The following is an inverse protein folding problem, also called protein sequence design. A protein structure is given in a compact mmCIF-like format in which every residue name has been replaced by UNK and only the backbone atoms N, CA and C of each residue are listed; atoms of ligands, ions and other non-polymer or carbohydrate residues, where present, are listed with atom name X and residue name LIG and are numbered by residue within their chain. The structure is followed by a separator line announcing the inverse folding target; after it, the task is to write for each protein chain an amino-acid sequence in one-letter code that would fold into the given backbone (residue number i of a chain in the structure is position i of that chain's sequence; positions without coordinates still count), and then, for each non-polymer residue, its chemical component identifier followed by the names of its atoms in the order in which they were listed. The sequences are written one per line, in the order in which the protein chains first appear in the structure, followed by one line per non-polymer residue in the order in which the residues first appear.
data_IF_145610640890
#
_entry.id   IF_145610640890
#
_cell.length_a   1.000
_cell.length_b   1.000
_cell.length_c   1.000
_cell.angle_alpha   90.00
_cell.angle_beta   90.00
_cell.angle_gamma   90.00
#
_symmetry.space_group_name_H-M   'P 1'
#
loop_
_entity.id
_entity.type
_entity.pdbx_description
1 polymer ?
#
# COMPACT_ATOMS: atom_id res chain seq x y z
N UNK A 1 -30.11 -9.49 33.13
CA UNK A 1 -30.35 -8.35 32.67
C UNK A 1 -31.51 -8.60 31.50
N UNK A 2 -32.53 -7.75 32.60
CA UNK A 2 -33.94 -7.73 31.58
C UNK A 2 -34.20 -6.29 31.07
N UNK A 3 -34.25 -6.65 29.69
CA UNK A 3 -34.53 -5.60 29.12
C UNK A 3 -35.83 -5.15 29.22
N UNK A 4 -35.64 -3.49 28.66
CA UNK A 4 -37.11 -2.92 29.14
C UNK A 4 -38.33 -3.73 27.82
N UNK A 5 -39.89 -3.50 28.11
CA UNK A 5 -40.84 -3.79 26.72
C UNK A 5 -40.08 -3.45 25.78
N UNK A 6 -39.75 -2.11 25.50
CA UNK A 6 -39.64 -0.86 24.67
C UNK A 6 -38.08 -1.22 23.89
N UNK A 7 -37.23 -1.75 24.44
CA UNK A 7 -36.43 -2.37 23.97
C UNK A 7 -36.47 -3.55 23.48
N UNK A 8 -37.04 -4.46 23.50
CA UNK A 8 -37.60 -5.32 23.04
C UNK A 8 -38.36 -5.43 21.71
N UNK A 9 -39.50 -4.56 22.05
CA UNK A 9 -40.01 -4.07 21.18
C UNK A 9 -39.12 -2.97 19.87
N UNK A 10 -38.15 -2.88 19.83
CA UNK A 10 -37.41 -1.99 19.03
C UNK A 10 -36.42 -3.26 18.18
N UNK A 11 -36.19 -3.99 19.32
CA UNK A 11 -34.84 -5.40 18.40
C UNK A 11 -35.73 -6.05 17.71
N UNK A 12 -37.17 -6.45 18.27
CA UNK A 12 -38.15 -6.82 17.37
C UNK A 12 -38.52 -6.15 15.90
N UNK A 13 -38.48 -5.06 15.66
CA UNK A 13 -38.72 -3.99 14.59
C UNK A 13 -37.53 -4.25 13.65
N UNK A 14 -36.17 -3.92 14.36
CA UNK A 14 -35.43 -4.16 13.48
C UNK A 14 -34.68 -5.83 12.83
N UNK A 15 -35.16 -6.62 13.73
CA UNK A 15 -35.04 -8.06 12.85
C UNK A 15 -36.02 -8.12 12.05
N UNK A 16 -37.58 -7.83 12.30
CA UNK A 16 -38.67 -7.77 10.98
C UNK A 16 -38.62 -6.93 9.59
N UNK A 17 -37.82 -5.53 9.86
CA UNK A 17 -37.37 -4.92 8.65
C UNK A 17 -36.83 -5.88 7.51
N UNK A 18 -37.29 -5.82 6.38
CA UNK A 18 -36.87 -6.46 4.84
C UNK A 18 -35.44 -6.26 4.70
N UNK A 19 -34.77 -7.36 5.19
CA UNK A 19 -32.92 -6.39 4.64
C UNK A 19 -33.28 -6.07 3.13
N UNK A 20 -33.07 -5.04 2.99
CA UNK A 20 -33.06 -4.37 1.48
C UNK A 20 -31.90 -4.22 1.59
N UNK A 21 -31.50 -4.68 0.54
CA UNK A 21 -29.83 -4.10 -0.18
C UNK A 21 -30.16 -2.75 -0.66
N UNK A 22 -29.58 -1.60 -0.08
CA UNK A 22 -29.79 -0.76 -1.11
C UNK A 22 -29.17 -1.01 -2.55
N UNK A 23 -29.74 0.06 -3.23
CA UNK A 23 -28.75 0.31 -4.66
C UNK A 23 -27.75 0.25 -4.49
N UNK A 24 -26.33 -0.23 -5.55
CA UNK A 24 -25.32 0.09 -4.95
C UNK A 24 -24.62 1.48 -5.20
N UNK A 25 -25.20 2.34 -5.60
CA UNK A 25 -25.08 3.89 -5.54
C UNK A 25 -25.64 4.38 -4.19
N UNK A 26 -26.49 4.03 -3.67
CA UNK A 26 -26.67 4.54 -2.19
C UNK A 26 -26.12 3.75 -1.06
N UNK A 27 -25.20 2.55 -1.46
CA UNK A 27 -24.00 2.33 -0.09
C UNK A 27 -23.06 2.68 -0.39
N UNK A 28 -22.67 3.26 -1.85
CA UNK A 28 -21.33 4.36 -1.94
C UNK A 28 -21.69 5.71 -1.43
N UNK A 29 -22.92 6.48 -1.41
CA UNK A 29 -23.10 7.24 -0.75
C UNK A 29 -23.14 7.38 0.81
N UNK A 30 -23.87 6.42 1.60
CA UNK A 30 -23.75 6.07 2.91
C UNK A 30 -21.68 5.69 3.05
N UNK A 31 -21.20 4.96 2.66
CA UNK A 31 -19.79 4.66 2.46
C UNK A 31 -19.02 6.23 3.14
N UNK A 32 -19.12 6.86 1.34
CA UNK A 32 -18.50 8.28 1.22
C UNK A 32 -19.40 9.12 2.89
N UNK A 33 -20.38 8.81 3.20
CA UNK A 33 -21.08 10.17 4.23
C UNK A 33 -19.94 9.55 5.61
N UNK A 34 -20.30 8.22 6.25
CA UNK A 34 -19.34 7.92 6.94
C UNK A 34 -17.82 7.65 7.29
N UNK A 35 -17.25 7.33 5.80
CA UNK A 35 -16.02 8.01 5.75
C UNK A 35 -15.82 9.52 6.31
N UNK A 36 -16.96 10.29 5.58
CA UNK A 36 -16.32 11.39 6.21
C UNK A 36 -16.61 12.06 7.55
N UNK A 37 -17.55 11.10 8.17
CA UNK A 37 -17.96 11.26 9.75
C UNK A 37 -16.84 11.14 10.68
N UNK A 38 -15.94 9.65 9.71
CA UNK A 38 -14.77 9.02 11.00
C UNK A 38 -13.72 9.91 11.27
N UNK A 39 -13.35 11.50 10.38
CA UNK A 39 -12.55 12.39 9.86
C UNK A 39 -12.65 13.30 11.08
N UNK A 40 -14.05 13.30 11.58
CA UNK A 40 -14.05 14.65 12.64
C UNK A 40 -13.54 14.28 13.75
N UNK A 41 -13.51 13.38 14.11
CA UNK A 41 -13.61 12.48 15.65
C UNK A 41 -12.54 12.25 16.23
N UNK A 42 -11.02 12.34 15.54
CA UNK A 42 -9.88 11.60 16.46
C UNK A 42 -9.53 12.91 17.01
N UNK A 43 -9.57 13.18 18.88
CA UNK A 43 -9.14 13.77 19.60
C UNK A 43 -7.52 13.92 19.73
N UNK A 44 -6.66 14.53 19.99
CA UNK A 44 -5.23 14.85 20.45
C UNK A 44 -4.65 13.44 21.35
N UNK A 45 -3.55 12.96 20.94
CA UNK A 45 -2.90 12.33 22.04
C UNK A 45 -1.13 12.90 21.70
N UNK A 46 -0.82 13.97 23.19
CA UNK A 46 0.41 14.76 22.33
C UNK A 46 1.23 13.81 23.05
N UNK A 47 2.55 13.27 22.10
CA UNK A 47 4.01 13.32 22.11
C UNK A 47 4.97 14.04 22.12
N UNK A 48 5.28 15.25 22.59
CA UNK A 48 5.84 16.27 23.00
C UNK A 48 6.83 16.18 23.93
N UNK A 49 6.85 15.23 24.67
CA UNK A 49 7.94 15.05 26.06
C UNK A 49 9.22 13.96 26.05
N UNK A 50 9.37 13.22 24.86
CA UNK A 50 9.99 12.25 24.71
C UNK A 50 11.29 12.60 24.09
N UNK A 51 11.29 13.25 22.79
CA UNK A 51 12.27 13.66 22.14
C UNK A 51 13.60 14.68 22.16
N UNK A 52 13.67 14.76 23.89
CA UNK A 52 14.55 15.93 24.84
C UNK A 52 15.69 15.41 25.10
N UNK A 53 15.97 13.64 25.44
CA UNK A 53 16.90 12.96 26.28
C UNK A 53 17.75 11.90 25.65
N UNK A 54 17.96 12.29 24.44
CA UNK A 54 18.48 11.35 23.57
C UNK A 54 20.14 11.57 22.92
N UNK A 55 20.61 13.00 23.43
CA UNK A 55 21.79 13.55 22.73
C UNK A 55 22.91 13.30 23.63
N UNK A 56 22.74 12.80 24.24
CA UNK A 56 24.14 12.49 25.45
C UNK A 56 24.68 11.07 25.23
N UNK A 57 24.74 10.25 24.06
CA UNK A 57 25.11 9.10 24.26
C UNK A 57 25.81 8.67 23.28
N UNK A 58 26.51 9.26 22.20
CA UNK A 58 26.88 8.54 21.30
C UNK A 58 28.36 9.42 20.50
N UNK A 59 28.69 9.68 21.31
CA UNK A 59 30.51 9.73 21.68
C UNK A 59 31.32 8.93 22.48
N UNK A 60 30.61 8.24 23.16
CA UNK A 60 31.87 7.20 23.73
C UNK A 60 31.90 5.89 23.14
N UNK A 61 30.63 5.50 21.85
CA UNK A 61 31.03 4.51 21.18
C UNK A 61 32.39 3.93 20.19
N UNK A 62 32.49 4.99 19.61
CA UNK A 62 33.58 5.51 18.91
C UNK A 62 35.52 5.16 19.31
N UNK A 63 35.23 5.25 20.58
CA UNK A 63 36.72 4.85 20.99
C UNK A 63 37.05 3.68 21.41
N UNK A 64 36.16 2.53 21.78
CA UNK A 64 36.15 1.53 22.16
C UNK A 64 36.18 0.19 21.07
N UNK A 65 35.42 0.61 19.57
CA UNK A 65 34.89 -0.58 18.66
C UNK A 65 36.07 -0.54 18.14
N UNK A 66 36.97 0.60 17.75
CA UNK A 66 38.19 0.50 16.68
C UNK A 66 39.05 -0.59 16.80
N UNK A 67 39.78 -0.33 17.84
CA UNK A 67 40.77 -1.69 18.03
C UNK A 67 40.49 -2.96 18.06
N UNK A 68 39.32 -3.52 18.03
CA UNK A 68 38.51 -4.93 18.03
C UNK A 68 38.57 -5.21 16.48
N UNK A 69 37.76 -3.91 16.12
CA UNK A 69 37.86 -4.45 14.27
C UNK A 69 39.23 -4.95 13.48
N UNK A 70 40.14 -4.61 13.75
CA UNK A 70 41.69 -4.40 13.66
C UNK A 70 42.15 -6.10 14.16
N UNK A 71 42.11 -6.45 14.59
CA UNK A 71 42.45 -8.04 15.59
C UNK A 71 41.58 -8.86 14.29
N UNK A 72 40.39 -9.16 14.16
CA UNK A 72 39.57 -10.20 13.49
C UNK A 72 40.32 -10.55 11.59
N UNK A 73 40.83 -9.08 11.49
CA UNK A 73 41.71 -9.54 10.15
C UNK A 73 42.72 -10.46 9.76
N UNK A 74 43.02 -11.06 10.48
CA UNK A 74 43.96 -12.17 10.16
C UNK A 74 44.00 -13.65 10.60
N UNK A 75 42.75 -13.88 10.15
CA UNK A 75 42.34 -15.31 9.97
C UNK A 75 42.29 -16.11 8.38
N UNK A 76 43.41 -16.78 8.12
CA UNK A 76 43.59 -17.73 6.71
C UNK A 76 42.29 -17.83 5.99
N UNK A 77 41.99 -17.37 5.11
CA UNK A 77 40.44 -17.89 3.96
C UNK A 77 40.51 -19.18 3.73
N UNK A 78 39.21 -19.69 4.63
CA UNK A 78 38.40 -21.29 4.14
C UNK A 78 38.10 -20.88 2.86
N UNK A 79 37.51 -21.95 2.12
CA UNK A 79 37.17 -21.79 0.77
C UNK A 79 35.56 -21.55 0.58
N UNK A 80 35.07 -20.91 -0.28
CA UNK A 80 33.95 -20.96 -0.77
C UNK A 80 32.78 -21.38 0.11
N UNK A 81 31.83 -20.35 0.85
CA UNK A 81 30.67 -20.33 0.55
C UNK A 81 29.80 -19.94 -0.87
N UNK A 82 29.87 -21.02 -1.74
CA UNK A 82 29.22 -21.25 -2.88
C UNK A 82 27.76 -20.41 -2.61
N UNK A 83 27.60 -19.08 -3.35
CA UNK A 83 25.79 -18.61 -3.16
C UNK A 83 25.25 -19.80 -3.22
N UNK A 84 24.04 -20.14 -2.06
CA UNK A 84 23.05 -21.48 -2.43
C UNK A 84 22.64 -20.83 -3.78
N UNK A 85 22.71 -21.57 -4.87
CA UNK A 85 21.61 -21.13 -5.84
C UNK A 85 20.49 -21.05 -5.35
N UNK A 86 19.39 -19.90 -5.56
CA UNK A 86 18.35 -20.08 -4.93
C UNK A 86 17.73 -20.73 -5.64
N UNK A 87 17.16 -21.72 -5.40
CA UNK A 87 16.01 -22.82 -5.65
C UNK A 87 14.86 -22.27 -6.61
N UNK A 88 14.90 -22.08 -7.82
CA UNK A 88 14.21 -21.79 -8.94
C UNK A 88 12.88 -21.67 -8.21
N UNK A 89 12.07 -20.80 -7.23
CA UNK A 89 10.85 -20.72 -6.89
C UNK A 89 9.90 -20.28 -8.15
N UNK A 90 8.64 -20.96 -7.75
CA UNK A 90 7.93 -20.37 -8.93
C UNK A 90 7.24 -18.87 -8.55
N UNK A 91 8.17 -17.80 -9.49
CA UNK A 91 7.74 -16.88 -9.30
C UNK A 91 6.53 -16.32 -9.85
N UNK A 92 5.76 -16.81 -9.39
CA UNK A 92 4.16 -16.14 -10.45
C UNK A 92 3.23 -15.89 -9.26
N UNK A 93 2.88 -14.93 -9.48
CA UNK A 93 1.60 -13.98 -8.67
C UNK A 93 1.15 -15.10 -7.48
N UNK A 94 1.22 -15.02 -7.06
CA UNK A 94 0.07 -16.17 -6.07
C UNK A 94 -1.73 -15.67 -6.78
N UNK A 95 -2.55 -17.03 -7.13
CA UNK A 95 -3.57 -16.57 -7.19
C UNK A 95 -4.80 -15.97 -6.16
N UNK A 96 -5.66 -15.07 -6.45
CA UNK A 96 -6.81 -14.81 -5.61
C UNK A 96 -7.98 -15.93 -5.83
N UNK A 97 -8.89 -15.61 -4.16
CA UNK A 97 -9.38 -16.61 -4.56
C UNK A 97 -10.80 -15.70 -3.71
N UNK A 98 -12.11 -15.66 -2.93
CA UNK A 98 -13.32 -15.62 -2.33
C UNK A 98 -13.32 -15.18 -0.70
N UNK A 99 -12.96 -14.87 -0.51
CA UNK A 99 -13.19 -14.29 1.38
C UNK A 99 -14.65 -14.84 1.60
N UNK A 100 -14.59 -15.67 2.60
CA UNK A 100 -16.03 -16.60 3.03
C UNK A 100 -16.35 -15.61 4.30
N UNK A 101 -17.62 -15.39 4.31
CA UNK A 101 -17.81 -15.04 6.34
C UNK A 101 -17.74 -16.67 6.62
N UNK A 102 -18.53 -16.79 8.17
CA UNK A 102 -18.76 -17.91 9.17
C UNK A 102 -19.93 -18.77 8.62
N UNK A 103 -20.82 -18.37 7.77
CA UNK A 103 -21.76 -18.44 7.76
C UNK A 103 -21.65 -19.10 5.74
N UNK A 104 -20.50 -19.00 5.46
CA UNK A 104 -19.88 -19.78 3.95
C UNK A 104 -20.56 -18.27 2.86
N UNK A 105 -20.67 -17.85 3.38
CA UNK A 105 -21.68 -16.52 2.82
C UNK A 105 -20.27 -15.61 1.78
N UNK A 106 -20.29 -15.13 0.57
CA UNK A 106 -18.84 -14.75 -0.04
C UNK A 106 -18.89 -12.72 0.74
N UNK A 107 -18.18 -12.56 1.40
CA UNK A 107 -17.55 -11.45 1.56
C UNK A 107 -17.29 -10.60 0.90
N UNK A 108 -16.21 -11.10 0.00
CA UNK A 108 -15.49 -10.57 -1.27
C UNK A 108 -14.92 -11.66 -2.53
N UNK A 109 -15.59 -11.48 -3.25
CA UNK A 109 -15.41 -12.05 -4.40
C UNK A 109 -14.52 -12.39 -5.43
N UNK A 110 -13.28 -13.06 -5.27
CA UNK A 110 -12.06 -13.13 -6.24
C UNK A 110 -11.02 -12.17 -5.65
N UNK A 111 -11.36 -11.71 -4.13
CA UNK A 111 -10.50 -10.64 -4.02
C UNK A 111 -9.11 -10.92 -2.52
N UNK A 112 -9.23 -12.04 -2.45
CA UNK A 112 -7.64 -11.91 -1.63
C UNK A 112 -6.45 -13.31 -2.16
N UNK A 113 -5.82 -12.26 -1.66
CA UNK A 113 -4.31 -13.05 -2.53
C UNK A 113 -3.42 -13.28 -1.72
N UNK A 114 -3.16 -14.78 -2.15
CA UNK A 114 -2.22 -15.98 -1.18
C UNK A 114 -2.45 -17.47 -1.81
N UNK A 115 -2.69 -18.00 -0.36
CA UNK A 115 -2.87 -19.71 -0.59
C UNK A 115 -4.03 -19.73 -0.24
N UNK A 116 -5.15 -20.54 0.05
CA UNK A 116 -6.31 -20.45 -0.16
C UNK A 116 -6.77 -21.56 1.17
N UNK A 117 -6.81 -21.08 2.00
CA UNK A 117 -7.72 -22.20 3.20
C UNK A 117 -6.06 -21.87 4.19
N UNK A 118 -5.14 -20.96 3.68
CA UNK A 118 -4.60 -20.81 4.75
C UNK A 118 -3.56 -19.72 5.19
N UNK A 119 -3.48 -18.26 4.13
CA UNK A 119 -3.18 -17.28 4.25
C UNK A 119 -3.53 -16.41 3.28
N UNK A 120 -4.18 -15.20 3.21
CA UNK A 120 -4.30 -13.73 2.21
C UNK A 120 -4.35 -12.60 2.96
N UNK A 121 -4.26 -11.55 1.98
CA UNK A 121 -4.80 -9.97 2.15
C UNK A 121 -5.50 -9.91 0.85
N UNK A 122 -6.21 -8.83 1.04
CA UNK A 122 -7.50 -8.26 0.02
C UNK A 122 -6.26 -7.83 -0.87
N UNK A 123 -6.31 -8.36 -2.26
CA UNK A 123 -5.99 -8.01 -3.22
C UNK A 123 -5.40 -6.38 -3.48
N UNK A 124 -4.71 -5.70 -3.79
CA UNK A 124 -4.35 -4.49 -4.10
C UNK A 124 -3.39 -4.45 -5.42
N UNK A 125 -3.51 -3.45 -5.86
CA UNK A 125 -1.91 -3.01 -6.68
C UNK A 125 -1.46 -1.66 -6.22
N UNK A 126 0.01 -2.75 -6.40
CA UNK A 126 1.30 -2.30 -5.34
C UNK A 126 1.86 -1.35 -6.69
N UNK A 127 2.46 -0.33 -6.22
CA UNK A 127 3.22 0.99 -6.82
C UNK A 127 4.44 0.97 -5.73
N UNK A 128 5.68 0.57 -6.30
CA UNK A 128 6.65 1.01 -5.72
C UNK A 128 6.61 2.85 -5.59
N UNK A 129 7.05 2.43 -4.04
CA UNK A 129 6.97 3.56 -3.35
C UNK A 129 6.06 4.62 -2.70
N UNK A 130 4.56 3.85 -2.96
CA UNK A 130 3.58 4.21 -3.03
C UNK A 130 2.93 3.70 -1.72
N UNK A 131 2.69 4.26 -0.65
CA UNK A 131 2.16 3.81 0.74
C UNK A 131 0.51 3.76 0.43
N UNK A 132 -0.11 3.97 -0.47
CA UNK A 132 -1.30 3.61 -0.52
C UNK A 132 -2.69 2.40 -0.35
N UNK A 133 -1.86 1.80 -1.29
CA UNK A 133 -2.18 0.67 -1.49
C UNK A 133 -1.71 -0.53 -0.30
N UNK A 134 -0.92 -0.22 0.33
CA UNK A 134 -0.29 -1.21 1.62
C UNK A 134 -1.14 -0.39 3.00
N UNK A 135 -1.67 1.02 2.70
CA UNK A 135 -1.92 1.88 4.00
C UNK A 135 -3.03 1.28 4.89
N UNK A 136 -4.28 0.57 4.39
CA UNK A 136 -5.11 -0.32 5.46
C UNK A 136 -4.97 -2.01 4.66
N UNK A 137 -4.12 -2.80 5.30
CA UNK A 137 -4.41 -3.92 4.86
C UNK A 137 -5.23 -5.05 6.06
N UNK A 138 -5.56 -5.82 5.49
CA UNK A 138 -5.80 -6.93 6.60
C UNK A 138 -5.16 -8.46 5.93
N UNK A 139 -4.67 -9.04 6.89
CA UNK A 139 -4.26 -10.80 6.67
C UNK A 139 -5.75 -11.00 7.33
N UNK A 140 -5.68 -12.09 6.56
CA UNK A 140 -6.60 -12.92 6.88
C UNK A 140 -5.75 -14.44 6.89
N UNK A 141 -6.31 -15.49 8.49
CA UNK A 141 -5.31 -16.63 8.28
C UNK A 141 -6.28 -17.19 9.08
N UNK A 142 -6.48 -18.81 8.10
CA UNK A 142 -6.65 -20.01 8.40
C UNK A 142 -5.86 -20.91 8.81
N UNK A 143 -6.35 -21.67 9.76
CA UNK A 143 -5.82 -22.58 10.73
C UNK A 143 -5.85 -23.08 12.05
N UNK A 144 -5.18 -23.40 12.88
CA UNK A 144 -6.02 -23.78 14.57
C UNK A 144 -5.67 -23.21 15.22
N UNK A 145 -6.80 -22.17 15.66
CA UNK A 145 -6.78 -21.02 16.64
C UNK A 145 -5.40 -20.69 17.74
N UNK A 146 -5.88 -21.71 18.20
CA UNK A 146 -4.38 -21.87 19.47
C UNK A 146 -3.43 -21.88 19.12
N UNK A 147 -2.43 -21.99 17.96
CA UNK A 147 -1.84 -22.10 16.98
C UNK A 147 -1.24 -20.09 16.44
N UNK A 148 -2.60 -19.50 16.13
CA UNK A 148 -2.50 -18.17 15.86
C UNK A 148 -2.70 -16.90 16.67
N UNK A 149 -3.73 -17.43 17.50
CA UNK A 149 -4.23 -16.07 18.08
C UNK A 149 -2.92 -15.86 18.93
N UNK A 150 -3.35 -13.91 19.52
CA UNK A 150 -2.08 -13.61 20.33
C UNK A 150 -0.66 -13.58 19.28
N UNK A 151 -0.31 -14.99 18.14
CA UNK A 151 0.80 -14.54 17.99
C UNK A 151 1.42 -13.84 16.83
N UNK A 152 2.56 -13.40 16.95
CA UNK A 152 3.48 -12.47 15.99
C UNK A 152 3.56 -12.95 14.65
N UNK A 153 2.64 -12.32 13.80
CA UNK A 153 3.36 -12.51 12.20
C UNK A 153 3.89 -11.65 11.63
N UNK A 154 5.27 -12.17 11.41
CA UNK A 154 6.25 -11.19 10.47
C UNK A 154 6.26 -11.83 8.94
N UNK A 155 6.16 -10.85 8.19
CA UNK A 155 6.48 -10.72 6.49
C UNK A 155 7.43 -9.85 5.75
N UNK A 156 8.34 -11.00 5.21
CA UNK A 156 9.47 -9.88 4.76
C UNK A 156 9.55 -10.66 3.29
N UNK A 157 9.39 -9.48 2.43
CA UNK A 157 9.28 -9.53 1.16
C UNK A 157 10.76 -9.64 0.53
N UNK A 158 11.03 -10.36 -0.58
CA UNK A 158 12.48 -10.75 -1.50
C UNK A 158 11.88 -10.20 -2.64
N UNK A 159 12.82 -9.86 -3.36
CA UNK A 159 12.37 -9.41 -5.17
C UNK A 159 13.21 -10.43 -5.66
N UNK A 160 12.48 -10.82 -7.16
CA UNK A 160 13.11 -11.68 -7.57
C UNK A 160 14.67 -11.17 -8.20
N UNK A 161 14.55 -10.53 -8.96
CA UNK A 161 15.93 -10.32 -9.51
C UNK A 161 16.67 -9.66 -8.84
N UNK A 162 16.71 -8.88 -7.85
CA UNK A 162 17.76 -8.34 -6.99
C UNK A 162 18.37 -9.29 -5.49
N UNK A 163 17.65 -9.94 -5.30
CA UNK A 163 17.42 -10.54 -4.27
C UNK A 163 17.36 -9.59 -2.79
N UNK A 164 16.66 -8.34 -2.52
CA UNK A 164 16.79 -7.36 -1.69
C UNK A 164 15.63 -7.63 -0.94
N UNK A 165 15.85 -7.68 0.26
CA UNK A 165 14.63 -7.99 1.67
C UNK A 165 14.49 -6.82 1.99
N UNK A 166 13.62 -6.67 2.58
CA UNK A 166 12.58 -5.58 3.99
C UNK A 166 11.24 -6.35 4.70
N UNK A 167 11.53 -6.21 5.42
CA UNK A 167 9.94 -6.55 6.54
C UNK A 167 8.85 -5.43 5.64
N UNK A 168 7.93 -6.14 5.24
CA UNK A 168 7.00 -5.18 4.87
C UNK A 168 5.63 -5.01 6.10
N UNK A 169 5.30 -6.00 7.23
CA UNK A 169 4.95 -6.01 8.37
C UNK A 169 5.87 -7.03 9.56
N UNK A 170 5.26 -6.46 10.50
CA UNK A 170 5.20 -7.26 12.39
C UNK A 170 3.87 -6.56 12.47
N UNK A 171 3.11 -7.47 13.18
CA UNK A 171 1.83 -7.64 13.65
C UNK A 171 1.41 -8.91 14.45
N UNK A 172 0.68 -8.40 15.35
CA UNK A 172 -0.23 -9.36 16.40
C UNK A 172 -1.69 -10.20 15.36
N UNK A 173 -1.46 -11.00 15.54
CA UNK A 173 -3.09 -11.77 14.52
C UNK A 173 -4.08 -11.86 16.15
N UNK A 174 -5.12 -11.10 15.79
CA UNK A 174 -5.91 -11.56 16.52
C UNK A 174 -7.13 -12.45 15.90
N UNK A 175 -8.39 -12.42 17.07
CA UNK A 175 -9.93 -13.16 16.58
C UNK A 175 -10.09 -12.93 15.17
N UNK A 176 -10.96 -14.30 14.17
CA UNK A 176 -11.38 -13.76 13.20
C UNK A 176 -12.94 -12.53 12.86
N UNK A 177 -12.54 -12.03 12.19
CA UNK A 177 -13.55 -10.95 11.54
C UNK A 177 -14.13 -11.69 10.70
N UNK A 178 -14.14 -12.09 9.53
CA UNK A 178 -14.86 -13.23 8.85
C UNK A 178 -14.53 -14.80 9.09
N UNK A 179 -14.57 -15.73 8.14
CA UNK A 179 -14.75 -17.11 7.95
C UNK A 179 -13.15 -17.49 8.31
N UNK A 180 -12.03 -16.56 8.40
CA UNK A 180 -10.83 -17.28 8.81
C UNK A 180 -10.85 -17.33 10.38
N UNK A 181 -9.62 -18.15 10.79
CA UNK A 181 -9.50 -18.20 12.14
C UNK A 181 -8.99 -17.24 12.81
N UNK A 182 -7.96 -16.42 12.02
CA UNK A 182 -7.49 -15.34 13.11
C UNK A 182 -7.05 -14.16 11.82
N UNK A 183 -6.99 -12.99 12.01
CA UNK A 183 -6.82 -11.43 11.27
C UNK A 183 -5.96 -10.49 12.18
N UNK A 184 -5.57 -9.58 10.98
CA UNK A 184 -4.72 -8.41 11.76
C UNK A 184 -5.19 -7.38 10.64
N UNK A 185 -5.68 -6.11 11.34
CA UNK A 185 -5.73 -5.02 10.50
C UNK A 185 -4.42 -4.41 10.48
N UNK A 186 -3.74 -4.33 9.68
CA UNK A 186 -2.42 -3.17 9.73
C UNK A 186 -2.06 -2.56 8.49
N UNK A 187 -0.84 -2.01 8.25
CA UNK A 187 -0.56 -1.48 7.39
C UNK A 187 0.70 -1.71 6.38
N UNK A 188 0.83 -2.07 5.03
CA UNK A 188 2.05 -2.61 4.64
C UNK A 188 3.21 -1.55 4.29
N UNK A 189 4.92 -1.81 4.71
CA UNK A 189 5.56 -0.60 4.30
C UNK A 189 5.77 -0.46 2.95
N UNK A 190 5.38 0.47 2.29
CA UNK A 190 5.78 0.39 0.68
C UNK A 190 6.87 -0.33 -0.26
N UNK A 191 6.86 -0.81 -1.16
CA UNK A 191 7.65 -1.54 -1.83
C UNK A 191 8.80 -0.90 -2.44
N UNK A 192 9.69 -0.60 -2.09
CA UNK A 192 10.78 0.21 -3.01
C UNK A 192 11.11 -0.04 -4.09
N UNK A 193 10.99 -1.24 -4.93
CA UNK A 193 10.88 -1.26 -6.73
C UNK A 193 9.52 -2.08 -7.11
N UNK A 194 10.14 -2.15 -8.38
CA UNK A 194 9.13 -2.52 -9.19
C UNK A 194 9.32 -4.11 -9.65
N UNK A 195 8.80 -5.23 -10.01
CA UNK A 195 8.76 -6.45 -10.16
C UNK A 195 8.46 -7.03 -9.57
N UNK A 196 8.51 -8.19 -9.35
CA UNK A 196 7.93 -9.92 -8.31
C UNK A 196 9.08 -9.61 -7.16
N UNK A 197 7.91 -9.75 -6.51
CA UNK A 197 8.06 -10.02 -4.37
C UNK A 197 7.48 -11.06 -4.03
N UNK A 198 8.30 -11.98 -3.55
CA UNK A 198 7.63 -12.93 -2.87
C UNK A 198 7.97 -12.44 -1.26
N UNK A 199 6.68 -12.42 -0.54
CA UNK A 199 6.63 -12.34 1.05
C UNK A 199 6.33 -13.33 1.55
N UNK A 200 7.25 -13.86 2.30
CA UNK A 200 7.61 -15.21 3.17
C UNK A 200 6.69 -14.62 4.24
N UNK A 201 5.47 -15.42 4.93
CA UNK A 201 5.45 -14.99 6.12
C UNK A 201 5.30 -15.96 7.07
N UNK A 202 5.83 -15.86 8.55
CA UNK A 202 6.42 -16.27 9.63
C UNK A 202 5.23 -15.97 11.11
N UNK A 203 4.54 -17.40 11.79
CA UNK A 203 4.13 -16.93 12.33
C UNK A 203 4.92 -17.35 13.62
N UNK A 204 4.89 -16.60 15.13
CA UNK A 204 6.44 -17.14 16.07
C UNK A 204 7.06 -17.60 15.52
N UNK A 205 7.97 -17.52 14.51
CA UNK A 205 8.93 -17.21 14.17
C UNK A 205 9.03 -18.95 13.10
N UNK A 206 8.11 -19.27 13.45
CA UNK A 206 7.94 -20.89 12.26
C UNK A 206 7.35 -19.89 10.95
N UNK A 207 7.73 -20.25 9.88
CA UNK A 207 7.40 -20.42 8.53
C UNK A 207 5.91 -21.04 8.47
N UNK A 208 4.97 -20.46 7.66
CA UNK A 208 3.93 -20.27 7.68
C UNK A 208 3.50 -20.50 6.00
N UNK A 209 3.80 -19.67 5.37
CA UNK A 209 3.37 -19.52 3.47
C UNK A 209 4.51 -18.63 3.28
N UNK A 210 4.13 -18.09 1.61
CA UNK A 210 4.91 -17.46 0.44
C UNK A 210 3.65 -17.14 0.06
N UNK A 211 3.79 -15.36 -0.27
CA UNK A 211 3.00 -14.93 -1.12
C UNK A 211 3.42 -14.42 -2.29
N UNK A 212 3.45 -14.05 -3.62
CA UNK A 212 3.93 -13.43 -4.53
C UNK A 212 3.07 -12.13 -5.08
N UNK A 213 3.64 -11.38 -4.77
CA UNK A 213 3.09 -9.99 -5.98
C UNK A 213 3.62 -9.37 -6.87
N UNK A 214 3.10 -8.89 -7.78
CA UNK A 214 3.99 -7.84 -8.78
C UNK A 214 3.79 -6.68 -8.20
N UNK A 215 4.60 -5.78 -8.30
CA UNK A 215 4.98 -4.21 -8.05
C UNK A 215 5.02 -3.58 -9.36
N UNK A 216 4.18 -2.52 -9.64
CA UNK A 216 4.26 -1.62 -10.67
C UNK A 216 5.44 -0.42 -10.56
N UNK A 217 6.25 -0.43 -11.72
CA UNK A 217 6.61 1.43 -11.62
C UNK A 217 6.54 1.96 -10.68
N UNK A 218 7.21 2.98 -10.27
CA UNK A 218 6.31 4.11 -9.21
C UNK A 218 5.68 4.87 -10.17
N UNK A 219 4.89 6.03 -9.91
CA UNK A 219 4.11 6.76 -10.29
C UNK A 219 4.69 7.87 -10.64
N UNK A 220 4.25 8.63 -11.61
CA UNK A 220 4.95 9.41 -13.25
C UNK A 220 4.76 10.84 -11.85
N UNK A 221 5.84 11.50 -11.62
CA UNK A 221 6.18 12.40 -10.63
C UNK A 221 7.91 12.86 -11.16
N UNK A 222 7.47 14.42 -10.28
CA UNK A 222 8.27 15.74 -10.22
C UNK A 222 8.72 15.78 -9.03
N UNK A 223 9.71 16.98 -8.90
CA UNK A 223 10.16 16.98 -6.98
C UNK A 223 8.29 17.30 -6.04
N UNK A 224 7.68 18.37 -6.86
CA UNK A 224 6.27 19.00 -6.73
C UNK A 224 5.24 18.50 -7.02
N UNK A 225 5.22 17.62 -7.99
CA UNK A 225 3.93 16.91 -8.27
C UNK A 225 4.01 15.20 -8.46
N UNK A 226 3.02 14.44 -8.27
CA UNK A 226 2.64 13.47 -8.83
C UNK A 226 1.36 12.83 -9.06
N UNK A 227 1.26 12.19 -10.29
CA UNK A 227 -0.06 12.06 -11.06
C UNK A 227 -0.01 10.42 -10.60
N UNK A 228 -1.64 10.09 -9.98
CA UNK A 228 -1.82 8.73 -9.66
C UNK A 228 -2.10 7.51 -10.84
N UNK A 229 -0.87 7.38 -11.51
CA UNK A 229 -0.50 6.56 -12.64
C UNK A 229 0.76 6.13 -12.80
N UNK A 230 0.91 4.96 -12.73
CA UNK A 230 2.44 3.87 -12.55
C UNK A 230 3.02 4.68 -13.98
N UNK A 231 4.03 4.67 -14.10
CA UNK A 231 4.76 4.65 -14.92
C UNK A 231 4.69 3.86 -16.27
N UNK A 232 3.98 2.18 -15.59
CA UNK A 232 4.18 1.31 -16.12
C UNK A 232 2.87 1.13 -17.12
N UNK A 233 1.46 2.06 -16.60
CA UNK A 233 0.15 2.31 -17.28
C UNK A 233 0.24 3.58 -18.50
N UNK A 234 1.29 4.27 -18.14
CA UNK A 234 1.30 5.00 -19.64
C UNK A 234 1.21 4.60 -20.53
N UNK A 235 0.25 4.94 -21.76
CA UNK A 235 0.02 3.73 -22.59
C UNK A 235 -0.67 5.46 -23.97
N UNK A 236 -0.72 4.98 -25.39
CA UNK A 236 -1.62 6.07 -26.19
C UNK A 236 -2.94 6.55 -25.98
N UNK A 237 -3.15 7.25 -26.11
CA UNK A 237 -5.08 6.98 -26.52
C UNK A 237 -5.34 6.75 -24.95
N UNK A 238 -5.18 7.37 -23.52
CA UNK A 238 -5.35 7.30 -21.93
C UNK A 238 -6.64 8.27 -22.25
N UNK A 239 -7.57 7.35 -21.66
CA UNK A 239 -9.39 8.57 -21.83
C UNK A 239 -9.86 8.65 -20.28
N UNK A 240 -9.11 7.62 -19.73
CA UNK A 240 -9.43 8.35 -18.05
C UNK A 240 -9.08 9.15 -17.53
N UNK A 241 -9.97 9.64 -16.40
CA UNK A 241 -8.81 10.80 -15.43
C UNK A 241 -7.88 10.60 -15.12
N UNK A 242 -6.86 11.13 -15.04
CA UNK A 242 -6.08 10.98 -13.83
C UNK A 242 -5.69 11.84 -12.84
N UNK A 243 -5.29 11.68 -11.42
CA UNK A 243 -5.66 12.09 -10.51
C UNK A 243 -4.00 12.99 -10.34
N UNK A 244 -3.82 14.21 -9.67
CA UNK A 244 -2.98 15.03 -9.89
C UNK A 244 -2.66 15.51 -8.38
N UNK A 245 -1.56 15.17 -7.74
CA UNK A 245 -1.46 15.78 -6.51
C UNK A 245 0.07 16.58 -6.59
N UNK A 246 -0.04 18.20 -6.03
CA UNK A 246 0.47 19.15 -6.06
C UNK A 246 1.04 19.28 -4.66
N UNK A 247 2.29 19.67 -4.37
CA UNK A 247 2.74 20.10 -2.64
C UNK A 247 2.08 21.38 -2.64
N UNK A 248 1.86 21.73 -1.76
CA UNK A 248 1.12 22.98 -1.47
C UNK A 248 -0.37 23.11 -1.27
N UNK A 249 -0.91 24.41 -0.67
CA UNK A 249 -2.15 24.89 -0.80
C UNK A 249 -2.40 26.24 -1.79
N UNK A 250 -2.21 25.35 -3.07
CA UNK A 250 -2.49 26.06 -4.02
C UNK A 250 -4.22 26.22 -4.26
N UNK A 251 -4.22 27.90 -5.54
CA UNK A 251 -5.24 28.43 -5.79
C UNK A 251 -5.90 28.15 -7.04
N UNK A 252 -5.07 27.93 -7.67
CA UNK A 252 -5.10 28.14 -9.43
C UNK A 252 -6.44 26.84 -9.71
N UNK A 253 -7.87 27.40 -9.95
CA UNK A 253 -9.01 26.27 -10.32
C UNK A 253 -8.38 25.39 -11.57
N UNK A 254 -7.10 25.59 -11.91
CA UNK A 254 -7.09 24.95 -13.18
C UNK A 254 -5.98 25.47 -13.17
N UNK A 255 -5.21 24.68 -14.19
CA UNK A 255 -3.36 24.20 -14.52
C UNK A 255 -2.96 23.89 -15.60
N UNK A 256 -2.12 24.04 -16.10
CA UNK A 256 -1.66 23.02 -17.75
C UNK A 256 -0.63 22.05 -17.30
N UNK A 257 -0.83 21.26 -17.89
CA UNK A 257 0.12 20.24 -17.63
C UNK A 257 0.65 19.97 -18.97
N UNK A 258 1.68 20.36 -19.52
CA UNK A 258 2.44 20.65 -20.61
C UNK A 258 3.10 18.88 -21.10
N UNK A 259 3.16 18.57 -22.16
CA UNK A 259 3.40 17.42 -23.22
C UNK A 259 4.58 17.81 -24.07
N UNK A 260 5.45 17.06 -24.22
CA UNK A 260 6.59 17.31 -25.59
C UNK A 260 7.13 16.12 -25.68
N UNK A 261 7.08 16.20 -27.00
CA UNK A 261 7.71 14.20 -27.56
C UNK A 261 9.00 15.01 -27.78
N UNK A 262 10.18 14.23 -27.19
CA UNK A 262 11.34 14.03 -26.93
C UNK A 262 12.58 13.86 -28.49
N UNK A 263 11.97 13.27 -29.10
CA UNK A 263 12.15 13.32 -30.96
C UNK A 263 11.61 14.29 -31.56
N UNK A 264 10.68 15.10 -31.38
CA UNK A 264 10.29 16.24 -32.21
C UNK A 264 9.22 17.03 -31.09
N UNK A 265 10.14 18.18 -30.70
CA UNK A 265 10.01 19.17 -29.76
C UNK A 265 9.25 20.29 -30.36
N UNK A 266 8.33 19.90 -31.82
CA UNK A 266 7.16 20.82 -32.11
C UNK A 266 6.11 19.78 -32.15
N UNK A 267 5.99 18.84 -31.41
CA UNK A 267 4.75 18.47 -31.18
C UNK A 267 4.91 18.85 -29.83
N UNK A 268 4.15 19.09 -29.05
CA UNK A 268 3.86 20.02 -28.04
C UNK A 268 2.17 19.86 -27.25
N UNK A 269 1.95 19.05 -25.98
CA UNK A 269 0.21 19.21 -26.27
C UNK A 269 0.21 19.72 -24.88
N UNK A 270 -1.02 20.05 -24.32
CA UNK A 270 -1.64 20.86 -23.21
C UNK A 270 -2.60 20.12 -22.26
N UNK A 271 -2.48 19.79 -21.47
CA UNK A 271 -3.90 18.92 -21.17
C UNK A 271 -4.31 19.65 -19.67
N UNK A 272 -5.39 20.63 -19.96
CA UNK A 272 -6.21 20.88 -18.18
C UNK A 272 -6.41 19.93 -17.52
N UNK A 273 -5.87 20.44 -16.15
CA UNK A 273 -6.15 19.90 -15.08
C UNK A 273 -7.14 20.81 -14.26
N UNK A 274 -8.05 20.29 -13.63
CA UNK A 274 -8.94 21.68 -13.16
C UNK A 274 -8.76 20.96 -11.29
N UNK A 275 -9.08 22.02 -10.93
CA UNK A 275 -8.92 21.37 -8.92
C UNK A 275 -10.31 20.53 -8.23
N UNK A 276 -9.50 19.74 -7.81
CA UNK A 276 -10.69 18.93 -7.27
C UNK A 276 -10.55 18.67 -5.60
N UNK A 277 -9.75 18.71 -4.66
CA UNK A 277 -10.02 18.69 -3.59
C UNK A 277 -8.59 19.66 -2.93
N UNK A 278 -8.40 19.44 -1.76
CA UNK A 278 -7.34 20.05 -0.72
C UNK A 278 -7.16 18.76 0.37
N UNK A 279 -5.84 17.82 0.06
CA UNK A 279 -5.77 17.08 0.74
C UNK A 279 -4.04 17.33 2.18
N UNK A 280 -5.26 17.26 3.09
CA UNK A 280 -4.41 17.23 4.24
C UNK A 280 -3.68 15.73 5.02
N UNK A 281 -1.86 15.83 4.77
CA UNK A 281 -1.87 14.07 5.28
C UNK A 281 -1.71 13.95 6.75
N UNK A 282 -1.28 13.01 7.03
CA UNK A 282 -1.44 12.96 8.66
C UNK A 282 0.04 13.31 9.47
N UNK A 283 1.01 13.39 8.15
CA UNK A 283 2.72 14.16 8.43
C UNK A 283 2.27 15.44 8.97
N UNK A 284 0.98 16.15 8.38
CA UNK A 284 0.83 17.69 8.21
C UNK A 284 1.19 18.14 6.98
N UNK A 285 1.48 17.43 5.77
CA UNK A 285 1.93 17.71 4.56
C UNK A 285 0.84 18.53 3.83
N UNK A 286 0.40 19.49 3.32
CA UNK A 286 -1.01 20.03 2.42
C UNK A 286 -0.33 19.14 0.73
N UNK A 287 -1.28 19.15 0.10
CA UNK A 287 -1.35 19.08 -1.13
C UNK A 287 -2.52 18.77 -1.79
N UNK A 288 -2.85 19.67 -2.80
CA UNK A 288 -4.18 20.26 -3.53
C UNK A 288 -3.76 19.25 -5.08
N UNK A 289 -4.82 18.29 -5.14
CA UNK A 289 -5.65 17.52 -5.64
C UNK A 289 -6.49 18.02 -6.88
N UNK A 290 -5.71 17.76 -8.45
CA UNK A 290 -6.21 17.96 -9.55
C UNK A 290 -6.77 16.73 -10.47
N UNK A 291 -7.89 16.82 -11.24
CA UNK A 291 -8.12 16.09 -12.21
C UNK A 291 -8.19 16.09 -13.56
N UNK A 292 -7.63 15.29 -14.45
CA UNK A 292 -7.65 15.67 -16.02
C UNK A 292 -6.98 14.69 -17.03
N UNK A 293 -7.10 15.02 -18.14
CA UNK A 293 -6.99 13.95 -18.95
C UNK A 293 -5.41 13.73 -19.51
N UNK A 294 -4.54 13.34 -19.83
CA UNK A 294 -3.22 12.64 -20.17
C UNK A 294 -3.24 11.73 -21.64
N UNK A 295 -3.78 12.82 -22.53
CA UNK A 295 -4.02 11.87 -23.56
C UNK A 295 -3.05 11.95 -24.36
N UNK A 296 -2.32 11.29 -24.35
CA UNK A 296 -0.90 11.13 -25.70
C UNK A 296 -1.17 10.50 -27.03
N UNK A 297 -0.89 11.37 -27.68
CA UNK A 297 -1.53 10.79 -29.17
C UNK A 297 -0.59 9.63 -30.48
N UNK A 298 1.04 9.72 -29.31
CA UNK A 298 2.16 8.98 -29.64
C UNK A 298 3.08 7.93 -29.35
N UNK A 299 3.32 6.79 -29.34
CA UNK A 299 3.94 6.10 -28.42
C UNK A 299 5.20 6.94 -28.08
N UNK A 300 6.14 6.67 -27.87
CA UNK A 300 7.54 6.98 -27.07
C UNK A 300 8.08 7.59 -26.28
N UNK A 301 8.94 8.85 -25.69
CA UNK A 301 9.56 9.02 -24.99
C UNK A 301 8.71 10.72 -24.85
N UNK A 302 8.45 11.21 -23.70
CA UNK A 302 7.49 12.25 -23.52
C UNK A 302 7.91 13.10 -22.22
N UNK A 303 8.23 14.29 -22.35
CA UNK A 303 8.66 15.35 -21.33
C UNK A 303 7.60 16.08 -20.66
N UNK A 304 7.00 15.52 -19.69
CA UNK A 304 5.96 16.12 -18.78
C UNK A 304 6.22 17.27 -18.25
N UNK A 305 5.64 18.20 -17.99
CA UNK A 305 6.01 19.63 -17.40
C UNK A 305 4.83 20.03 -16.54
N UNK A 306 4.94 20.35 -15.35
CA UNK A 306 3.78 20.97 -13.94
C UNK A 306 4.63 21.29 -13.51
N UNK A 307 3.64 23.16 -13.55
CA UNK A 307 4.65 24.06 -12.26
C UNK A 307 6.32 24.45 -13.55
N UNK A 308 6.56 24.24 -14.18
CA UNK A 308 7.86 24.48 -14.79
C UNK A 308 8.97 22.81 -14.54
N UNK A 309 8.50 22.49 -13.60
CA UNK A 309 9.27 21.00 -13.65
C UNK A 309 8.91 19.68 -14.24
N UNK A 310 9.70 18.99 -15.00
CA UNK A 310 9.64 17.93 -15.83
C UNK A 310 10.31 16.80 -15.51
N UNK A 311 9.42 15.55 -15.57
CA UNK A 311 9.84 14.27 -16.08
C UNK A 311 9.79 13.91 -17.51
N UNK A 312 10.37 12.50 -17.92
CA UNK A 312 10.49 11.93 -18.89
C UNK A 312 9.56 10.53 -18.28
N UNK A 313 8.69 10.30 -19.40
CA UNK A 313 7.55 9.06 -19.51
C UNK A 313 8.20 8.38 -20.60
N UNK A 314 8.12 7.09 -20.76
CA UNK A 314 8.28 6.37 -21.99
C UNK A 314 6.80 6.02 -22.32
N UNK A 315 5.89 6.32 -23.20
CA UNK A 315 4.20 6.06 -23.77
C UNK A 315 4.32 5.17 -24.53
N UNK A 316 3.71 3.36 -24.25
CA UNK A 316 3.58 2.40 -24.99
C UNK A 316 2.41 2.41 -26.15
N UNK A 317 1.75 1.92 -26.76
CA UNK A 317 0.63 1.67 -28.01
C UNK A 317 -0.19 1.28 -27.05
#
# INVERSE_FOLDING_TARGET
MEFNKEDEYKLFLLRSMPKQQLPPVQQEKILHQLRLAARENKRILDYGSLLKKLTIASAMFLVIFIPILLIVSHHPANPSHTPKLIRKGYWHVSPTFDLLGRDGSIVYKNRVRGIKGKIGFLDAEFIANDPRAGSKMFWYVWGNPEKLLNKELKAIATHEETGEKFVVDETELQGPIYGEDASALTSFKPFPKKGLWKIDVSIDGRSYGSIVVNVKAPNIATDNAEFILSRDDMRTGLTSDVHLEVKGDRKEKTIPVEASLLNNKSHQIRFPFILESRIHYATGEIRTGYTGKLNLDKPGKWKITVFGESTVVDVQR
#
